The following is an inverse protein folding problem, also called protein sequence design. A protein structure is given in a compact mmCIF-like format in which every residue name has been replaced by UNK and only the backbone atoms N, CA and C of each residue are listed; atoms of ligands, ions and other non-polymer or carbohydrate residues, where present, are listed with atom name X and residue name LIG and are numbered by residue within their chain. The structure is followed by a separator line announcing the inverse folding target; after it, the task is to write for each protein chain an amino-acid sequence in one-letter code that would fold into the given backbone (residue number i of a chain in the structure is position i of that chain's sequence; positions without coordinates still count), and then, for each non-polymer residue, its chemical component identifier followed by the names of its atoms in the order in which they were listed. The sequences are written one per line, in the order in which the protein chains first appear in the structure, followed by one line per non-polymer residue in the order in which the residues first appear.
data_IF_878151915988
#
_entry.id   IF_878151915988
#
_cell.length_a   1.000
_cell.length_b   1.000
_cell.length_c   1.000
_cell.angle_alpha   90.00
_cell.angle_beta   90.00
_cell.angle_gamma   90.00
#
_symmetry.space_group_name_H-M   'P 1'
#
loop_
_entity.id
_entity.type
_entity.pdbx_description
1 polymer ?
#
# COMPACT_ATOMS: atom_id res chain seq x y z
N UNK A 1 21.98 -7.04 -11.19
CA UNK A 1 21.41 -6.15 -11.92
C UNK A 1 20.98 -5.73 -10.46
N UNK A 2 21.38 -3.79 -10.16
CA UNK A 2 20.75 -3.36 -9.32
C UNK A 2 19.32 -2.78 -9.58
N UNK A 3 18.03 -2.08 -9.09
CA UNK A 3 17.26 -1.57 -9.78
C UNK A 3 17.62 -0.54 -10.53
N UNK A 4 18.75 0.92 -10.20
CA UNK A 4 18.86 1.29 -10.77
C UNK A 4 19.88 1.37 -12.48
N UNK A 5 20.15 0.02 -12.08
CA UNK A 5 20.56 -0.14 -13.94
C UNK A 5 19.67 -1.04 -14.37
N UNK A 6 18.41 -1.41 -13.91
CA UNK A 6 17.37 -2.11 -14.59
C UNK A 6 17.08 -0.54 -15.02
N UNK A 7 16.70 0.20 -14.39
CA UNK A 7 15.77 1.25 -14.78
C UNK A 7 16.67 2.16 -16.42
N UNK A 8 17.89 2.57 -16.07
CA UNK A 8 18.70 2.57 -17.16
C UNK A 8 18.71 2.17 -18.59
N UNK A 9 18.90 0.88 -18.07
CA UNK A 9 19.12 -0.23 -19.57
C UNK A 9 17.57 -0.51 -19.62
N UNK A 10 16.40 -0.30 -19.32
CA UNK A 10 15.00 -0.35 -19.89
C UNK A 10 14.56 1.40 -20.76
N UNK A 11 14.96 1.70 -20.39
CA UNK A 11 14.79 3.30 -20.71
C UNK A 11 15.56 3.14 -22.42
N UNK A 12 16.84 2.60 -22.06
CA UNK A 12 17.57 2.79 -23.44
C UNK A 12 16.88 1.48 -24.39
N UNK A 13 16.80 0.46 -24.07
CA UNK A 13 15.78 -0.24 -24.89
C UNK A 13 14.53 0.44 -25.30
N UNK A 14 13.56 1.15 -24.54
CA UNK A 14 12.71 2.03 -25.05
C UNK A 14 12.70 2.85 -26.18
N UNK A 15 13.82 3.69 -26.02
CA UNK A 15 14.13 4.84 -26.76
C UNK A 15 15.14 4.20 -28.48
N UNK A 16 15.63 3.01 -28.28
CA UNK A 16 15.76 1.96 -29.17
C UNK A 16 14.59 1.13 -29.62
N UNK A 17 13.50 1.27 -29.44
CA UNK A 17 12.15 0.31 -30.20
C UNK A 17 12.68 -1.00 -29.97
N UNK A 18 13.46 -1.80 -28.79
CA UNK A 18 13.93 -3.13 -28.04
C UNK A 18 13.04 -3.02 -27.37
N UNK A 19 11.64 -3.35 -27.69
CA UNK A 19 10.41 -3.67 -26.46
C UNK A 19 10.34 -5.40 -26.18
N UNK A 20 10.59 -5.95 -27.50
CA UNK A 20 11.10 -7.59 -26.34
C UNK A 20 12.25 -7.24 -25.73
N UNK A 21 13.16 -7.21 -26.18
CA UNK A 21 14.59 -7.22 -25.05
C UNK A 21 14.05 -6.61 -23.38
N UNK A 22 13.36 -5.43 -24.10
CA UNK A 22 12.77 -4.34 -22.21
C UNK A 22 12.16 -5.44 -21.66
N UNK A 23 10.68 -6.17 -22.30
CA UNK A 23 10.26 -7.00 -21.51
C UNK A 23 10.45 -8.14 -20.83
N UNK A 24 11.82 -9.01 -21.55
CA UNK A 24 12.48 -10.15 -21.02
C UNK A 24 13.52 -9.60 -19.99
N UNK A 25 13.66 -8.41 -19.93
CA UNK A 25 14.60 -7.96 -18.94
C UNK A 25 14.20 -7.99 -17.65
N UNK A 26 12.71 -7.31 -17.92
CA UNK A 26 11.94 -6.67 -16.61
C UNK A 26 11.41 -8.12 -15.91
N UNK A 27 11.07 -8.93 -17.06
CA UNK A 27 10.69 -10.60 -16.44
C UNK A 27 12.01 -11.65 -15.98
N UNK A 28 12.74 -11.15 -16.53
CA UNK A 28 14.09 -11.87 -15.80
C UNK A 28 14.23 -11.46 -14.19
N UNK A 29 14.24 -9.93 -13.95
CA UNK A 29 14.82 -9.01 -12.53
C UNK A 29 13.07 -9.21 -11.63
N UNK A 30 12.24 -9.53 -11.70
CA UNK A 30 11.08 -9.38 -11.13
C UNK A 30 9.93 -10.56 -11.78
N UNK A 31 11.03 -11.60 -11.41
CA UNK A 31 9.99 -12.94 -11.57
C UNK A 31 8.36 -13.45 -10.51
N UNK A 32 7.56 -13.76 -11.53
CA UNK A 32 6.37 -13.81 -11.19
C UNK A 32 5.45 -12.68 -10.97
N UNK A 33 5.78 -11.75 -11.79
CA UNK A 33 5.14 -10.16 -11.32
C UNK A 33 4.00 -10.28 -12.15
N UNK A 34 2.22 -10.34 -11.65
CA UNK A 34 1.37 -9.88 -12.38
C UNK A 34 1.31 -8.38 -13.48
N UNK A 35 1.54 -7.72 -13.20
CA UNK A 35 1.95 -6.52 -13.76
C UNK A 35 2.94 -6.93 -14.84
N UNK A 36 3.33 -7.58 -15.32
CA UNK A 36 3.99 -7.80 -16.58
C UNK A 36 3.57 -8.89 -17.44
N UNK A 37 2.45 -9.40 -16.71
CA UNK A 37 1.89 -10.55 -17.61
C UNK A 37 0.70 -9.42 -18.62
N UNK A 38 0.17 -8.79 -18.34
CA UNK A 38 -0.59 -7.65 -18.76
C UNK A 38 0.33 -6.99 -19.98
N UNK A 39 1.91 -6.60 -19.48
CA UNK A 39 2.47 -6.11 -20.24
C UNK A 39 3.10 -6.88 -21.73
N UNK A 40 2.91 -8.02 -21.15
CA UNK A 40 3.26 -9.05 -22.04
C UNK A 40 2.01 -9.58 -23.33
N UNK A 41 1.08 -9.60 -22.36
CA UNK A 41 -0.12 -9.61 -23.46
C UNK A 41 -0.45 -8.40 -24.56
N UNK A 42 0.11 -6.98 -23.78
CA UNK A 42 -0.05 -5.96 -24.76
C UNK A 42 1.11 -5.91 -25.74
N UNK A 43 1.98 -6.39 -25.10
CA UNK A 43 3.39 -6.81 -26.34
C UNK A 43 2.78 -7.58 -27.74
N UNK A 44 2.29 -9.02 -27.11
CA UNK A 44 1.55 -9.81 -27.99
C UNK A 44 0.80 -9.40 -29.47
N UNK A 45 -0.21 -8.34 -28.57
CA UNK A 45 -1.50 -7.21 -29.43
C UNK A 45 -0.45 -6.68 -30.57
N UNK A 46 0.36 -5.76 -29.92
CA UNK A 46 1.45 -4.98 -30.62
C UNK A 46 2.24 -5.82 -32.03
N UNK A 47 2.90 -6.98 -31.62
CA UNK A 47 3.27 -7.63 -32.70
C UNK A 47 2.22 -8.28 -33.64
N UNK A 48 0.91 -8.44 -33.51
CA UNK A 48 -0.26 -8.83 -34.12
C UNK A 48 -0.73 -7.93 -35.11
N UNK A 49 -0.85 -6.62 -34.51
CA UNK A 49 -1.14 -5.13 -35.20
C UNK A 49 0.25 -4.92 -36.30
N UNK A 50 1.36 -5.07 -35.92
CA UNK A 50 2.39 -4.68 -36.77
C UNK A 50 2.26 -5.73 -38.02
N UNK A 51 1.81 -6.94 -37.80
CA UNK A 51 1.94 -8.20 -39.07
C UNK A 51 0.85 -7.82 -40.00
N UNK A 52 -0.18 -6.99 -39.11
CA UNK A 52 -1.25 -6.92 -39.87
C UNK A 52 -0.74 -5.54 -40.97
N UNK A 53 -0.11 -4.39 -40.44
CA UNK A 53 0.31 -3.32 -41.07
C UNK A 53 1.26 -3.60 -42.38
N UNK A 54 2.34 -4.76 -41.80
CA UNK A 54 2.86 -5.31 -43.40
C UNK A 54 2.52 -5.89 -44.09
N UNK A 55 1.05 -6.32 -43.86
CA UNK A 55 0.38 -6.87 -45.14
C UNK A 55 -0.60 -6.37 -45.62
N UNK A 56 -0.23 -4.47 -45.48
CA UNK A 56 -1.38 -3.43 -45.56
C UNK A 56 -2.90 -3.64 -45.06
N UNK A 57 -3.47 -4.35 -44.49
CA UNK A 57 -4.35 -4.23 -43.46
C UNK A 57 -4.90 -3.62 -42.47
N UNK A 58 -3.59 -3.04 -41.57
CA UNK A 58 -3.75 -1.96 -40.55
C UNK A 58 -3.22 -0.56 -41.19
N UNK A 59 -3.48 0.75 -40.84
CA UNK A 59 -2.73 1.92 -41.50
C UNK A 59 -1.60 2.33 -40.25
N UNK A 60 -0.48 3.03 -40.35
CA UNK A 60 0.18 2.77 -39.34
C UNK A 60 0.16 3.96 -38.74
N UNK A 61 -0.67 4.96 -38.35
CA UNK A 61 -0.96 5.50 -37.08
C UNK A 61 -1.55 4.77 -36.21
N UNK A 62 -2.38 3.68 -36.60
CA UNK A 62 -2.77 3.00 -35.35
C UNK A 62 -1.76 1.83 -34.19
N UNK A 63 -0.84 1.58 -35.55
CA UNK A 63 0.69 0.81 -35.07
C UNK A 63 1.44 1.65 -33.95
N UNK A 64 1.61 3.04 -34.21
CA UNK A 64 2.06 3.69 -33.13
C UNK A 64 0.96 4.41 -31.91
N UNK A 65 0.15 4.44 -32.38
CA UNK A 65 -0.85 3.98 -30.78
C UNK A 65 -0.67 3.52 -30.21
N UNK A 66 -0.61 1.82 -30.42
CA UNK A 66 -0.55 0.66 -29.59
C UNK A 66 1.21 0.61 -29.20
N UNK A 67 2.15 0.79 -29.95
CA UNK A 67 3.15 1.29 -29.30
C UNK A 67 3.56 2.21 -28.63
N UNK A 68 2.97 3.41 -28.28
CA UNK A 68 3.10 4.79 -27.60
C UNK A 68 2.67 4.44 -25.89
N UNK A 69 1.27 3.57 -25.92
CA UNK A 69 0.55 3.03 -24.78
C UNK A 69 1.47 1.97 -24.28
N UNK A 70 1.94 1.09 -24.91
CA UNK A 70 3.22 0.14 -24.54
C UNK A 70 4.42 0.28 -23.64
N UNK A 71 4.86 2.02 -24.65
CA UNK A 71 5.82 2.12 -23.62
C UNK A 71 5.48 3.07 -22.85
N UNK A 72 4.17 3.28 -22.63
CA UNK A 72 3.68 3.85 -21.23
C UNK A 72 3.65 3.50 -19.87
N UNK A 73 3.08 2.07 -20.33
CA UNK A 73 2.67 1.03 -19.69
C UNK A 73 3.99 0.46 -18.68
N UNK A 74 5.15 0.74 -19.62
CA UNK A 74 6.55 -0.07 -18.94
C UNK A 74 6.46 1.03 -18.05
N UNK A 75 7.23 2.17 -18.13
CA UNK A 75 7.81 3.49 -17.41
C UNK A 75 6.99 3.11 -16.61
N UNK A 76 5.17 3.53 -16.22
CA UNK A 76 4.40 3.19 -15.65
C UNK A 76 4.88 2.24 -14.37
N UNK A 77 4.62 0.88 -14.14
CA UNK A 77 5.63 -0.29 -14.36
C UNK A 77 7.14 -0.08 -13.44
N UNK A 78 7.83 0.69 -14.19
CA UNK A 78 8.86 0.76 -14.01
C UNK A 78 8.82 1.81 -12.45
N UNK A 79 8.01 2.97 -12.57
CA UNK A 79 7.84 3.94 -11.74
C UNK A 79 7.12 3.37 -10.51
N UNK A 80 6.22 2.79 -10.60
CA UNK A 80 5.60 2.50 -9.19
C UNK A 80 6.56 1.15 -8.55
N UNK A 81 6.98 0.07 -8.96
CA UNK A 81 8.21 -0.75 -8.18
C UNK A 81 9.25 0.50 -8.22
N UNK A 82 9.86 1.27 -8.31
CA UNK A 82 10.70 2.20 -7.55
C UNK A 82 9.85 3.30 -6.54
N UNK A 83 8.86 3.42 -6.71
CA UNK A 83 8.15 4.02 -5.52
C UNK A 83 7.93 2.99 -4.57
N UNK A 84 7.53 1.66 -4.78
CA UNK A 84 7.77 0.63 -3.39
C UNK A 84 9.26 0.41 -2.90
N UNK A 85 10.09 0.25 -4.49
CA UNK A 85 11.13 -0.09 -3.44
C UNK A 85 12.48 0.90 -2.47
N UNK A 86 11.31 2.30 -2.86
CA UNK A 86 11.93 3.51 -1.70
C UNK A 86 11.64 3.67 -0.76
N UNK A 87 10.04 3.42 -0.59
CA UNK A 87 9.00 3.21 0.55
C UNK A 87 9.47 1.55 1.35
N UNK A 88 10.25 0.56 0.75
CA UNK A 88 10.81 -0.25 1.88
C UNK A 88 12.02 -0.19 2.05
N UNK A 89 12.66 0.57 1.90
CA UNK A 89 13.64 1.18 2.35
C UNK A 89 13.94 2.02 2.86
N UNK A 90 12.85 3.39 3.02
CA UNK A 90 12.89 4.09 3.77
C UNK A 90 12.05 3.75 5.26
N UNK A 91 11.07 2.77 5.38
CA UNK A 91 10.21 2.93 6.19
C UNK A 91 10.84 1.18 6.89
N UNK A 92 11.76 0.37 6.40
CA UNK A 92 12.28 -0.55 7.25
C UNK A 92 13.74 -0.78 6.80
N UNK A 93 14.51 0.13 6.07
CA UNK A 93 16.28 0.39 5.86
C UNK A 93 16.59 0.41 7.60
N UNK A 94 17.60 -0.31 7.93
CA UNK A 94 18.06 -0.21 9.12
C UNK A 94 18.51 0.89 9.79
N UNK A 95 18.09 1.93 10.55
CA UNK A 95 18.38 3.13 11.18
C UNK A 95 19.17 2.35 12.58
N UNK A 96 20.51 2.42 13.15
CA UNK A 96 21.33 1.72 13.64
C UNK A 96 21.50 3.12 14.50
N UNK A 97 21.08 2.60 15.88
CA UNK A 97 21.61 3.88 16.90
C UNK A 97 20.74 4.15 17.92
N UNK A 98 19.78 3.42 18.38
CA UNK A 98 19.84 4.11 20.14
C UNK A 98 19.39 2.94 20.64
N UNK A 99 20.49 2.72 21.73
CA UNK A 99 20.91 1.39 22.54
C UNK A 99 19.47 2.05 24.00
N UNK A 100 18.98 0.96 24.36
CA UNK A 100 18.53 0.29 25.64
C UNK A 100 16.98 -0.33 25.70
N UNK A 101 16.73 -1.12 25.46
CA UNK A 101 16.80 -2.21 26.49
C UNK A 101 16.20 -3.58 25.67
N UNK A 102 16.61 -4.91 26.25
CA UNK A 102 17.19 -6.56 25.43
C UNK A 102 15.74 -6.93 25.59
N UNK A 103 14.56 -6.07 25.29
CA UNK A 103 13.51 -7.09 24.94
C UNK A 103 13.17 -7.02 23.70
N UNK A 104 13.04 -7.81 22.99
CA UNK A 104 12.62 -8.36 21.82
C UNK A 104 11.36 -7.43 21.21
N UNK A 105 11.30 -6.71 20.54
CA UNK A 105 10.10 -5.43 20.23
C UNK A 105 9.43 -6.44 19.58
N UNK A 106 7.71 -6.12 20.20
CA UNK A 106 6.40 -6.47 19.74
C UNK A 106 6.45 -6.73 18.40
N UNK A 107 5.62 -7.32 17.60
CA UNK A 107 5.58 -7.37 16.26
C UNK A 107 3.93 -7.23 16.12
N UNK A 108 3.45 -6.06 15.39
CA UNK A 108 2.06 -5.92 15.12
C UNK A 108 2.17 -5.53 13.55
N UNK A 109 0.84 -5.93 13.11
CA UNK A 109 0.60 -5.67 11.60
C UNK A 109 0.39 -3.94 11.43
N UNK A 110 0.65 -3.09 10.70
CA UNK A 110 1.00 -1.77 9.97
C UNK A 110 -0.19 -2.25 8.56
N UNK A 111 -1.35 -1.66 9.22
CA UNK A 111 -2.51 -1.44 8.13
C UNK A 111 -2.39 0.13 7.14
N UNK A 112 -1.83 0.08 6.58
CA UNK A 112 -1.46 1.92 6.27
C UNK A 112 -1.29 1.81 4.37
N UNK A 113 -1.45 2.48 3.96
CA UNK A 113 -1.79 2.40 2.14
C UNK A 113 -0.06 3.30 1.91
N UNK A 114 0.55 3.43 1.05
CA UNK A 114 2.03 3.80 0.53
C UNK A 114 1.55 5.47 0.78
N UNK A 115 2.63 6.28 1.30
CA UNK A 115 1.98 7.75 1.20
C UNK A 115 2.11 8.23 0.03
N UNK A 116 1.51 9.30 -0.48
CA UNK A 116 1.52 10.02 -1.77
C UNK A 116 2.04 11.38 -1.86
N UNK A 117 2.39 11.49 -0.31
CA UNK A 117 3.07 13.11 -0.16
C UNK A 117 4.03 13.21 0.89
N UNK A 118 4.85 14.09 0.93
CA UNK A 118 6.04 14.55 1.83
C UNK A 118 5.05 14.33 3.12
N UNK A 119 4.16 14.85 3.19
CA UNK A 119 3.27 15.29 4.40
C UNK A 119 3.18 14.02 5.08
N UNK A 120 2.48 13.13 4.45
CA UNK A 120 1.84 11.40 4.78
C UNK A 120 3.13 10.96 5.49
N UNK A 121 3.78 10.93 4.56
CA UNK A 121 5.53 9.97 5.10
C UNK A 121 5.92 10.50 6.14
N UNK A 122 6.12 12.11 6.09
CA UNK A 122 6.24 12.34 7.95
C UNK A 122 5.74 12.24 8.92
N UNK A 123 4.61 12.20 8.67
CA UNK A 123 3.56 11.73 9.97
C UNK A 123 3.39 10.40 10.22
N UNK A 124 3.89 9.30 9.04
CA UNK A 124 4.15 7.52 9.20
C UNK A 124 5.33 7.61 9.74
N UNK A 125 6.42 8.33 9.39
CA UNK A 125 7.76 8.38 10.24
C UNK A 125 7.49 8.74 11.31
N UNK A 126 7.09 9.13 11.80
CA UNK A 126 6.86 10.01 13.68
C UNK A 126 5.94 8.63 14.18
N UNK A 127 5.05 8.17 13.62
CA UNK A 127 4.19 7.27 14.61
C UNK A 127 4.89 6.14 14.81
N UNK A 128 5.92 5.57 13.77
CA UNK A 128 6.40 4.20 13.40
C UNK A 128 7.72 4.57 14.56
N UNK A 129 8.57 5.92 14.82
CA UNK A 129 9.18 5.80 15.91
C UNK A 129 9.12 6.23 17.02
N UNK A 130 7.57 6.41 17.26
CA UNK A 130 6.94 6.59 18.34
C UNK A 130 6.57 4.95 18.79
N UNK A 131 6.12 4.15 18.19
CA UNK A 131 5.43 3.36 18.50
C UNK A 131 6.78 1.85 18.65
N UNK A 132 7.92 2.39 18.23
CA UNK A 132 9.40 1.62 18.39
C UNK A 132 10.29 1.87 19.63
N UNK A 133 10.13 3.27 20.14
CA UNK A 133 9.99 3.85 21.57
C UNK A 133 9.51 3.31 22.24
N UNK A 134 8.14 2.82 22.35
CA UNK A 134 7.29 2.05 23.43
C UNK A 134 7.56 0.47 23.21
N UNK A 135 8.95 -0.26 22.31
CA UNK A 135 8.88 -1.65 22.18
C UNK A 135 8.35 -2.01 20.87
N UNK A 136 7.36 -1.30 20.54
CA UNK A 136 6.57 -2.06 19.16
C UNK A 136 7.05 -2.01 17.59
N UNK A 137 7.09 -2.97 17.16
CA UNK A 137 7.77 -3.06 15.80
C UNK A 137 6.45 -3.29 14.87
N UNK A 138 6.27 -1.92 14.36
CA UNK A 138 4.83 -1.95 12.85
C UNK A 138 5.43 -2.43 11.92
N UNK A 139 4.83 -2.89 11.38
CA UNK A 139 5.79 -3.93 9.80
C UNK A 139 4.30 -4.15 8.82
N UNK A 140 4.65 -3.48 7.65
CA UNK A 140 3.44 -3.88 6.69
C UNK A 140 3.67 -5.10 6.21
N UNK A 141 3.18 -5.40 5.33
CA UNK A 141 3.16 -6.75 4.15
C UNK A 141 4.22 -6.67 3.22
N UNK A 142 5.28 -8.06 3.31
CA UNK A 142 6.75 -7.77 3.07
C UNK A 142 6.34 -8.50 1.47
N UNK A 143 5.49 -9.54 1.62
CA UNK A 143 5.18 -10.02 0.49
C UNK A 143 3.92 -10.12 -0.25
N UNK A 144 3.65 -9.76 -1.69
CA UNK A 144 2.63 -9.63 -2.30
C UNK A 144 2.63 -11.20 -3.26
N UNK A 145 1.34 -11.96 -2.97
CA UNK A 145 1.21 -13.02 -4.20
C UNK A 145 -0.44 -12.42 -4.98
N UNK A 146 -0.31 -12.39 -6.37
CA UNK A 146 -0.80 -12.18 -7.17
C UNK A 146 -1.90 -13.17 -7.41
N UNK A 147 -2.14 -14.23 -7.31
CA UNK A 147 -2.96 -15.46 -6.95
C UNK A 147 -3.92 -15.70 -6.08
N UNK A 148 -2.95 -15.20 -5.00
CA UNK A 148 -4.03 -15.02 -3.80
C UNK A 148 -3.96 -13.95 -2.35
N UNK A 149 -4.06 -12.87 -2.95
CA UNK A 149 -3.50 -11.67 -1.74
C UNK A 149 -4.19 -11.47 -0.70
N UNK A 150 -4.90 -11.97 -0.60
CA UNK A 150 -5.77 -12.51 1.15
C UNK A 150 -4.71 -13.47 1.69
N UNK A 151 -4.37 -14.97 1.45
CA UNK A 151 -3.39 -15.58 2.23
C UNK A 151 -2.46 -14.71 2.90
N UNK A 152 -1.52 -14.37 1.96
CA UNK A 152 -0.11 -13.32 2.97
C UNK A 152 -0.55 -12.62 3.80
N UNK A 153 -1.91 -11.54 3.49
CA UNK A 153 -2.14 -10.57 4.52
C UNK A 153 -2.75 -11.70 5.79
N UNK A 154 -3.59 -12.47 5.65
CA UNK A 154 -3.88 -13.30 6.83
C UNK A 154 -2.79 -14.43 7.76
N UNK A 155 -1.78 -14.64 6.91
CA UNK A 155 -0.75 -15.42 7.46
C UNK A 155 0.23 -14.07 7.87
N UNK A 156 0.35 -13.14 7.48
CA UNK A 156 1.28 -11.88 8.14
C UNK A 156 0.43 -12.01 9.47
N UNK A 157 -0.89 -11.53 9.71
CA UNK A 157 -1.65 -11.33 10.55
C UNK A 157 -1.71 -12.21 11.86
N UNK A 158 -1.95 -13.60 11.18
CA UNK A 158 -1.92 -14.96 12.09
C UNK A 158 0.01 -14.50 13.33
N UNK A 159 0.63 -13.91 12.39
CA UNK A 159 2.12 -13.83 13.28
C UNK A 159 2.18 -12.42 14.05
N UNK A 160 1.33 -11.80 13.63
CA UNK A 160 1.41 -10.41 14.43
C UNK A 160 0.85 -10.33 15.91
N UNK A 161 1.28 -9.51 16.80
CA UNK A 161 0.42 -9.78 18.35
C UNK A 161 -0.83 -8.53 18.12
N UNK A 162 -0.93 -7.76 17.42
CA UNK A 162 -2.07 -6.38 16.97
C UNK A 162 -1.37 -6.19 15.47
N UNK A 163 -3.30 -5.13 15.29
CA UNK A 163 -3.24 -4.89 14.01
C UNK A 163 -3.31 -3.36 14.47
N UNK A 164 -2.61 -2.60 13.76
CA UNK A 164 -2.61 -0.78 13.62
C UNK A 164 -3.46 -0.61 12.43
N UNK A 165 -4.45 0.66 12.57
CA UNK A 165 -4.64 0.48 11.14
C UNK A 165 -4.59 2.29 11.19
N UNK A 166 -3.56 2.93 9.96
CA UNK A 166 -3.85 4.21 9.96
C UNK A 166 -4.45 4.70 8.23
N UNK A 167 -5.33 4.92 8.15
CA UNK A 167 -6.81 5.52 7.38
C UNK A 167 -6.31 7.10 7.27
N UNK A 168 -5.17 7.17 6.14
CA UNK A 168 -4.98 8.61 5.61
C UNK A 168 -5.72 8.75 3.89
N UNK A 169 -5.56 10.09 3.39
CA UNK A 169 -6.44 10.53 2.08
C UNK A 169 -5.43 9.62 1.11
N UNK A 170 -6.55 8.35 0.48
CA UNK A 170 -5.47 7.91 -1.07
C UNK A 170 -6.27 8.56 -2.27
N UNK A 171 -7.82 8.87 -1.89
CA UNK A 171 -8.35 9.45 -3.31
C UNK A 171 -9.13 10.47 -2.85
N UNK A 172 -9.67 11.78 -3.59
CA UNK A 172 -9.89 12.51 -4.20
C UNK A 172 -11.19 12.35 -4.85
N UNK A 173 -12.36 12.56 -4.11
CA UNK A 173 -13.80 12.82 -5.85
C UNK A 173 -14.09 14.11 -5.50
N UNK A 174 -14.16 15.00 -6.70
CA UNK A 174 -14.57 16.05 -6.73
C UNK A 174 -16.03 15.72 -7.02
N UNK A 175 -16.33 15.12 -7.74
CA UNK A 175 -17.85 14.80 -8.40
C UNK A 175 -18.15 13.43 -8.46
N UNK A 176 -18.80 12.82 -7.48
CA UNK A 176 -19.24 11.74 -8.24
C UNK A 176 -21.37 11.53 -7.57
N UNK A 177 -21.44 10.22 -8.30
CA UNK A 177 -22.97 9.84 -7.68
C UNK A 177 -22.80 8.42 -6.64
N UNK A 178 -23.34 8.51 -5.60
CA UNK A 178 -23.82 7.15 -4.73
C UNK A 178 -24.94 6.59 -5.28
N UNK A 179 -24.91 4.99 -4.98
CA UNK A 179 -26.18 4.42 -5.79
C UNK A 179 -26.64 4.97 -7.39
N UNK A 180 -26.11 5.40 -8.09
CA UNK A 180 -26.72 6.01 -8.95
C UNK A 180 -27.97 5.17 -9.87
N UNK A 181 -28.61 6.25 -10.34
CA UNK A 181 -29.56 5.26 -11.42
C UNK A 181 -30.66 4.52 -10.32
N UNK A 182 -30.62 5.16 -8.93
CA UNK A 182 -31.62 4.51 -7.71
C UNK A 182 -32.40 5.46 -7.00
N UNK A 183 -33.79 5.41 -6.54
CA UNK A 183 -34.60 6.39 -5.77
C UNK A 183 -33.72 6.93 -4.65
N UNK A 184 -32.52 6.35 -4.32
CA UNK A 184 -31.36 6.92 -3.34
C UNK A 184 -30.35 7.42 -3.82
N UNK A 185 -30.28 7.90 -5.14
CA UNK A 185 -29.27 8.09 -5.40
C UNK A 185 -28.79 9.47 -4.81
N UNK A 186 -26.99 9.37 -4.64
CA UNK A 186 -27.01 10.97 -3.85
C UNK A 186 -24.92 11.72 -4.00
N UNK A 187 -25.45 12.61 -4.32
CA UNK A 187 -24.25 13.19 -5.03
C UNK A 187 -23.23 13.24 -4.02
N UNK A 188 -21.84 13.02 -4.41
CA UNK A 188 -20.38 13.04 -3.63
C UNK A 188 -19.35 14.04 -4.18
N UNK A 189 -19.20 14.60 -3.71
CA UNK A 189 -18.87 16.19 -3.61
C UNK A 189 -17.79 16.65 -2.76
N UNK A 190 -16.32 16.37 -3.49
CA UNK A 190 -14.92 17.18 -2.58
C UNK A 190 -14.81 15.84 -1.11
N UNK A 191 -15.06 14.59 -1.29
CA UNK A 191 -14.81 13.71 -0.45
C UNK A 191 -13.25 13.15 -0.75
N UNK A 192 -12.82 12.93 0.16
CA UNK A 192 -11.10 11.97 0.35
C UNK A 192 -11.75 10.66 1.21
N UNK A 193 -11.50 9.49 0.47
CA UNK A 193 -11.47 8.22 1.17
C UNK A 193 -10.00 7.62 1.42
N UNK A 194 -10.11 6.41 2.17
CA UNK A 194 -8.90 5.64 2.19
C UNK A 194 -8.61 4.66 1.23
N UNK A 195 -8.02 3.70 1.30
CA UNK A 195 -7.28 2.36 0.81
C UNK A 195 -8.60 1.76 1.09
N UNK A 196 -8.86 0.91 0.37
CA UNK A 196 -10.15 -0.02 0.52
C UNK A 196 -9.38 -1.51 1.11
N UNK A 197 -8.31 -1.37 0.60
CA UNK A 197 -7.22 -2.38 1.80
C UNK A 197 -7.42 -2.38 3.37
N UNK A 198 -7.35 -0.93 3.93
CA UNK A 198 -7.57 -1.20 5.27
C UNK A 198 -8.41 -1.71 6.25
N UNK A 199 -9.74 -1.45 5.19
CA UNK A 199 -11.25 -2.14 5.37
C UNK A 199 -10.43 -3.65 5.96
N UNK A 200 -10.28 -4.19 4.60
CA UNK A 200 -9.79 -5.72 4.58
C UNK A 200 -9.20 -6.28 5.76
N UNK A 201 -8.20 -5.10 5.63
CA UNK A 201 -7.06 -6.11 7.07
C UNK A 201 -7.82 -5.98 8.64
N UNK A 202 -8.24 -4.93 8.72
CA UNK A 202 -9.08 -4.46 9.60
C UNK A 202 -10.23 -5.38 9.97
N UNK A 203 -10.91 -5.61 8.95
CA UNK A 203 -12.01 -6.80 8.84
C UNK A 203 -10.58 -8.23 9.71
N UNK A 204 -10.38 -8.67 8.76
CA UNK A 204 -9.20 -9.89 8.83
C UNK A 204 -8.56 -9.98 10.24
N UNK A 205 -8.22 -8.73 10.85
CA UNK A 205 -7.46 -8.36 12.28
C UNK A 205 -8.67 -8.89 13.21
N UNK A 206 -9.64 -8.39 13.00
CA UNK A 206 -10.93 -8.28 14.00
C UNK A 206 -11.33 -10.08 14.33
N UNK A 207 -11.50 -10.41 13.09
CA UNK A 207 -11.68 -12.06 13.15
C UNK A 207 -11.06 -12.76 13.71
N UNK A 208 -9.46 -12.65 13.57
CA UNK A 208 -8.61 -13.17 14.24
C UNK A 208 -8.10 -12.92 16.43
N UNK A 209 -9.12 -12.07 16.46
CA UNK A 209 -9.52 -11.27 17.95
C UNK A 209 -8.09 -10.79 17.86
N UNK A 210 -7.52 -10.24 17.17
CA UNK A 210 -5.76 -9.03 17.38
C UNK A 210 -6.78 -7.96 17.85
N UNK A 211 -6.01 -7.08 19.17
CA UNK A 211 -5.80 -6.41 19.34
C UNK A 211 -5.98 -4.70 18.20
N UNK A 212 -6.76 -4.19 18.28
CA UNK A 212 -7.35 -3.49 16.97
C UNK A 212 -7.52 -2.24 17.20
N UNK A 213 -6.82 -1.22 16.77
CA UNK A 213 -6.76 0.19 16.80
C UNK A 213 -6.81 0.85 15.39
N UNK A 214 -7.98 1.69 15.00
CA UNK A 214 -7.84 2.56 13.71
C UNK A 214 -7.68 4.06 13.62
N UNK A 215 -6.97 4.49 13.42
CA UNK A 215 -6.58 6.24 13.31
C UNK A 215 -7.33 6.55 12.29
N UNK A 216 -7.98 7.11 12.08
CA UNK A 216 -8.55 7.73 10.80
C UNK A 216 -8.42 9.22 10.92
N UNK A 217 -7.80 9.62 9.30
CA UNK A 217 -7.86 11.33 9.33
C UNK A 217 -9.13 11.95 8.87
N UNK A 218 -9.01 13.25 9.81
CA UNK A 218 -10.72 13.79 9.41
C UNK A 218 -11.24 14.11 8.69
N UNK A 219 -10.36 14.54 7.29
CA UNK A 219 -11.04 14.62 5.96
C UNK A 219 -11.55 13.05 5.74
N UNK A 220 -11.17 12.61 6.13
CA UNK A 220 -11.91 10.63 5.42
C UNK A 220 -12.95 10.60 5.46
N UNK A 221 -14.08 11.16 4.27
CA UNK A 221 -15.28 10.30 4.35
C UNK A 221 -15.70 9.13 5.43
N UNK A 222 -17.06 8.71 6.28
CA UNK A 222 -17.63 7.53 6.92
C UNK A 222 -17.39 6.57 5.70
N UNK A 223 -16.84 5.01 5.84
CA UNK A 223 -17.32 4.62 4.96
C UNK A 223 -17.05 2.82 5.99
N UNK A 224 -18.27 1.80 5.33
CA UNK A 224 -17.41 0.23 6.03
C UNK A 224 -17.02 0.25 7.35
N UNK A 225 -16.01 0.30 7.92
CA UNK A 225 -14.82 -0.18 9.36
C UNK A 225 -14.56 1.32 9.65
N UNK A 226 -14.23 1.89 8.84
CA UNK A 226 -13.59 3.55 9.12
C UNK A 226 -14.71 4.15 9.23
N UNK A 227 -15.14 4.53 10.53
CA UNK A 227 -16.54 5.32 10.75
C UNK A 227 -16.96 6.04 12.29
N UNK A 228 -16.38 6.90 12.11
CA UNK A 228 -16.38 7.81 13.26
C UNK A 228 -17.34 7.26 14.36
N UNK A 229 -18.52 7.20 14.02
CA UNK A 229 -19.44 6.55 14.69
C UNK A 229 -19.59 5.18 15.42
N UNK A 230 -18.61 4.45 14.94
CA UNK A 230 -18.21 2.85 15.54
C UNK A 230 -17.01 3.24 16.57
N UNK A 231 -17.89 3.18 17.49
CA UNK A 231 -16.41 3.23 19.09
C UNK A 231 -15.81 2.05 19.34
N UNK A 232 -17.13 0.58 18.74
CA UNK A 232 -16.68 -0.53 19.14
C UNK A 232 -15.38 -0.84 18.44
N UNK A 233 -15.16 -0.41 17.64
CA UNK A 233 -13.71 -0.49 16.69
C UNK A 233 -12.77 -0.05 17.00
N UNK A 234 -12.19 0.82 18.01
CA UNK A 234 -11.60 1.78 18.88
C UNK A 234 -10.86 2.77 17.37
N UNK A 235 -11.60 3.34 16.90
CA UNK A 235 -11.53 4.31 16.01
C UNK A 235 -10.99 5.33 16.64
N UNK A 236 -10.12 6.52 16.15
CA UNK A 236 -9.22 7.46 16.98
C UNK A 236 -9.29 8.62 15.69
N UNK A 237 -10.10 9.92 15.97
CA UNK A 237 -9.67 10.64 14.80
C UNK A 237 -8.58 11.68 15.22
N UNK A 238 -7.87 11.69 14.20
CA UNK A 238 -6.47 12.12 13.51
C UNK A 238 -6.70 13.40 13.19
N UNK A 239 -5.62 14.36 12.86
CA UNK A 239 -5.43 15.30 12.04
C UNK A 239 -4.12 14.97 11.11
N UNK A 240 -3.84 14.80 10.32
CA UNK A 240 -2.35 14.27 9.35
C UNK A 240 -1.62 15.53 9.58
N UNK A 241 -2.34 16.94 9.41
CA UNK A 241 -1.74 18.16 9.32
C UNK A 241 -1.18 18.48 11.20
N UNK A 242 -1.71 17.75 12.07
CA UNK A 242 -0.95 18.23 13.32
C UNK A 242 -0.30 16.82 13.90
N UNK A 243 1.04 16.98 13.31
CA UNK A 243 1.99 16.29 13.38
C UNK A 243 2.89 16.02 14.56
N UNK A 244 2.16 16.48 15.50
CA UNK A 244 2.62 16.64 17.33
C UNK A 244 1.37 16.03 17.93
N UNK A 245 0.33 15.80 17.41
CA UNK A 245 -1.13 15.44 18.59
C UNK A 245 -0.73 13.90 18.58
N UNK A 246 -0.17 13.05 18.44
CA UNK A 246 -0.16 11.68 18.75
C UNK A 246 0.72 11.59 20.02
N UNK A 247 1.58 12.74 20.27
CA UNK A 247 2.26 12.87 21.75
C UNK A 247 1.03 13.82 22.90
N UNK A 248 -0.11 14.01 22.53
CA UNK A 248 -1.00 15.02 23.17
C UNK A 248 -2.15 14.30 23.62
N UNK A 249 -2.78 14.52 24.53
CA UNK A 249 -4.16 14.22 24.86
C UNK A 249 -5.14 14.48 23.70
N UNK A 250 -6.27 13.50 23.66
CA UNK A 250 -6.23 12.27 23.92
C UNK A 250 -5.68 10.95 23.45
N UNK A 251 -4.97 11.45 21.92
CA UNK A 251 -4.49 10.71 21.31
C UNK A 251 -3.35 9.67 22.23
N UNK A 252 -2.76 10.11 22.87
CA UNK A 252 -1.82 9.37 23.62
C UNK A 252 -1.74 8.30 24.30
N UNK A 253 -2.81 8.78 24.77
CA UNK A 253 -4.16 7.61 25.96
C UNK A 253 -4.47 6.48 24.94
N UNK A 254 -4.93 6.97 23.93
CA UNK A 254 -5.71 5.74 23.00
C UNK A 254 -4.22 4.27 22.87
N UNK A 255 -3.47 5.04 22.34
CA UNK A 255 -2.05 4.73 21.81
C UNK A 255 -1.37 3.74 23.03
N UNK A 256 -1.08 4.32 24.24
CA UNK A 256 -0.87 3.48 25.38
C UNK A 256 -1.50 2.45 25.49
N UNK A 257 -2.72 2.33 25.68
CA UNK A 257 -4.09 1.83 26.07
C UNK A 257 -4.26 0.62 25.51
N UNK A 258 -3.79 0.88 23.90
CA UNK A 258 -3.60 -0.18 23.33
C UNK A 258 -2.35 -0.85 23.08
N UNK A 259 -1.17 -0.33 23.17
CA UNK A 259 0.00 -1.00 23.09
C UNK A 259 0.23 -2.28 24.89
N UNK A 260 -0.69 -1.40 25.65
CA UNK A 260 -0.41 -2.45 26.84
C UNK A 260 -1.89 -3.61 26.42
N UNK A 261 -2.86 -3.50 24.98
CA UNK A 261 -3.59 -4.39 25.09
C UNK A 261 -2.40 -5.82 24.55
N UNK A 262 -1.71 -5.03 23.16
CA UNK A 262 -1.08 -5.77 22.22
C UNK A 262 -0.09 -6.44 23.33
N UNK A 263 0.88 -6.25 24.19
CA UNK A 263 1.51 -6.72 25.40
C UNK A 263 0.78 -7.81 25.81
N UNK A 264 -0.21 -7.55 26.47
CA UNK A 264 -1.38 -8.74 27.23
C UNK A 264 -1.14 -9.54 26.28
N UNK A 265 -2.00 -9.32 24.82
CA UNK A 265 -1.63 -10.53 24.19
C UNK A 265 -0.73 -11.17 23.59
N UNK A 266 0.37 -10.43 23.32
CA UNK A 266 1.67 -11.22 23.27
C UNK A 266 2.11 -11.83 24.39
N UNK A 267 1.72 -11.79 25.47
CA UNK A 267 2.44 -12.67 27.03
C UNK A 267 1.52 -13.59 27.04
N UNK A 268 0.65 -13.65 26.74
CA UNK A 268 -0.70 -14.98 26.92
C UNK A 268 -0.74 -15.65 25.96
N UNK A 269 0.08 -15.51 24.11
CA UNK A 269 0.02 -16.24 23.49
C UNK A 269 1.40 -17.05 23.49
N UNK A 270 2.40 -15.92 24.21
CA UNK A 270 4.04 -16.87 24.26
C UNK A 270 3.59 -17.83 25.89
N UNK A 271 2.69 -17.50 27.00
CA UNK A 271 2.79 -18.76 27.95
C UNK A 271 1.53 -20.08 27.60
N UNK A 272 1.07 -19.51 26.43
CA UNK A 272 0.13 -20.67 25.75
C UNK A 272 0.89 -22.17 25.04
N UNK A 273 1.78 -21.31 24.35
CA UNK A 273 2.68 -22.24 23.37
C UNK A 273 4.31 -22.77 23.87
#
# INVERSE_FOLDING_TARGET
MTFEQLEEEIRALISLNKLEESITLLNSFFKDDSDLDQITIQSANYHAILEKERSGLVESPKVDLVLNQLRSNILQLLRSKKEYLKYKEQTFGETTTYHADSGEEIKVFFSVASPHNDHQQNYINKLVDYFKSNGIKLETLKAWNDNDPILPIVEELKLSNGCFVLALERFFVSEGAEKRGSQQESKINDKCFPSAWLHIEAAIARSLDLPLIIFKDKSLRNEGLIHDDKQEWGIVRIDESQMDEIFEYPIKNFILNWINQVKRYHKNRTSAS
#
